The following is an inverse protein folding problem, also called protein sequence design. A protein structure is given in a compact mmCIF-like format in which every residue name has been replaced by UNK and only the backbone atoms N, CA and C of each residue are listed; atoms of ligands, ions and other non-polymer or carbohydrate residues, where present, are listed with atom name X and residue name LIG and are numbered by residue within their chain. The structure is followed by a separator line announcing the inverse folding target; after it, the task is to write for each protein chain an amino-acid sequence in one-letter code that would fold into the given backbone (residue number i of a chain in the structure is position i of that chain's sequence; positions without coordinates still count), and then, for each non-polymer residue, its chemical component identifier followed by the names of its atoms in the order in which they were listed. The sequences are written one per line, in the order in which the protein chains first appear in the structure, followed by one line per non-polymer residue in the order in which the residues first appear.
data_IF_549621601602
#
_entry.id   IF_549621601602
#
_cell.length_a   1.000
_cell.length_b   1.000
_cell.length_c   1.000
_cell.angle_alpha   90.00
_cell.angle_beta   90.00
_cell.angle_gamma   90.00
#
_symmetry.space_group_name_H-M   'P 1'
#
loop_
_entity.id
_entity.type
_entity.pdbx_description
1 polymer ?
#
# COMPACT_ATOMS: atom_id res chain seq x y z
N UNK A 1 -14.95 31.12 2.20
CA UNK A 1 -14.48 31.66 1.11
C UNK A 1 -12.74 31.08 0.98
N UNK A 2 -12.87 30.22 -0.32
CA UNK A 2 -11.40 30.26 -0.23
C UNK A 2 -10.90 28.57 -0.82
N UNK A 3 -12.28 28.03 -1.64
CA UNK A 3 -12.24 26.45 -2.35
C UNK A 3 -11.33 26.42 -2.95
N UNK A 4 -9.84 25.98 -2.50
CA UNK A 4 -9.01 25.40 -3.88
C UNK A 4 -8.98 24.22 -4.23
N UNK A 5 -9.75 23.85 -5.32
CA UNK A 5 -9.25 22.67 -6.09
C UNK A 5 -7.97 23.06 -7.46
N UNK A 6 -6.88 22.41 -6.53
CA UNK A 6 -5.57 22.57 -7.60
C UNK A 6 -4.67 21.51 -7.50
N UNK A 7 -4.44 20.47 -8.41
CA UNK A 7 -3.70 19.55 -8.35
C UNK A 7 -3.59 18.20 -7.80
N UNK A 8 -3.82 17.25 -7.88
CA UNK A 8 -4.20 15.88 -7.04
C UNK A 8 -3.01 14.92 -7.34
N UNK A 9 -1.82 15.72 -6.26
CA UNK A 9 -0.81 15.10 -6.11
C UNK A 9 -0.66 14.94 -4.50
N UNK A 10 -1.07 13.35 -4.56
CA UNK A 10 -1.30 13.09 -2.81
C UNK A 10 0.00 12.69 -2.10
N UNK A 11 -0.04 14.10 -1.26
CA UNK A 11 1.51 14.33 -0.53
C UNK A 11 1.08 13.68 0.64
N UNK A 12 2.30 12.93 1.03
CA UNK A 12 2.48 12.84 2.36
C UNK A 12 2.43 14.30 3.68
N UNK A 13 1.76 14.47 3.81
CA UNK A 13 1.36 15.78 4.92
C UNK A 13 1.59 14.52 6.27
N UNK A 14 2.24 15.98 7.14
CA UNK A 14 2.86 15.52 8.58
C UNK A 14 2.10 14.60 9.29
N UNK A 15 1.10 13.87 8.87
CA UNK A 15 -0.04 12.73 9.65
C UNK A 15 0.95 11.45 9.31
N UNK A 16 1.09 10.69 10.49
CA UNK A 16 1.61 9.79 10.86
C UNK A 16 1.36 8.21 10.52
N UNK A 17 0.06 8.36 10.47
CA UNK A 17 -1.57 7.12 10.29
C UNK A 17 -1.93 7.39 8.88
N UNK A 18 -2.74 6.67 8.23
CA UNK A 18 -3.26 6.28 6.74
C UNK A 18 -5.01 5.38 7.41
N UNK A 19 -5.35 5.58 6.83
CA UNK A 19 -6.24 4.80 6.02
C UNK A 19 -6.16 3.98 4.82
N UNK A 20 -5.88 2.63 4.58
CA UNK A 20 -5.23 2.15 3.19
C UNK A 20 -5.59 1.13 2.99
N UNK A 21 -5.89 0.38 1.90
CA UNK A 21 -6.64 -0.66 1.70
C UNK A 21 -5.80 -2.19 0.93
N UNK A 22 -6.37 -3.61 1.40
CA UNK A 22 -5.01 -4.15 0.99
C UNK A 22 -6.26 -5.31 0.15
N UNK A 23 -6.08 -5.92 -1.18
CA UNK A 23 -7.13 -6.78 -1.38
C UNK A 23 -6.42 -8.54 -1.25
N UNK A 24 -6.93 -9.22 -1.07
CA UNK A 24 -6.76 -10.62 -0.83
C UNK A 24 -7.72 -11.41 -1.64
N UNK A 25 -7.89 -12.74 -0.79
CA UNK A 25 -9.06 -13.54 -1.13
C UNK A 25 -9.65 -13.55 0.23
N UNK A 26 -10.79 -14.05 0.74
CA UNK A 26 -11.48 -14.01 2.38
C UNK A 26 -10.73 -15.12 2.58
N UNK A 27 -10.10 -15.81 2.50
CA UNK A 27 -9.61 -17.16 3.20
C UNK A 27 -8.33 -16.39 4.00
N UNK A 28 -7.47 -15.40 2.72
CA UNK A 28 -6.51 -15.21 3.21
C UNK A 28 -6.33 -13.86 4.33
N UNK A 29 -7.41 -12.94 3.87
CA UNK A 29 -7.73 -12.10 4.93
C UNK A 29 -8.34 -12.50 6.39
N UNK A 30 -9.18 -13.43 6.13
CA UNK A 30 -9.23 -14.24 7.74
C UNK A 30 -7.66 -14.41 8.50
N UNK A 31 -7.00 -15.33 7.70
CA UNK A 31 -5.26 -15.46 7.94
C UNK A 31 -4.90 -14.30 8.61
N UNK A 32 -5.00 -13.42 7.76
CA UNK A 32 -4.15 -11.68 7.90
C UNK A 32 -4.78 -11.44 9.32
N UNK A 33 -5.94 -11.33 9.95
CA UNK A 33 -6.37 -10.89 10.50
C UNK A 33 -6.30 -11.67 11.94
N UNK A 34 -5.95 -13.21 12.47
CA UNK A 34 -5.49 -13.57 13.24
C UNK A 34 -4.27 -13.82 13.13
N UNK A 35 -3.23 -13.98 12.00
CA UNK A 35 -1.75 -14.14 12.65
C UNK A 35 -1.17 -12.57 11.74
N UNK A 36 -1.57 -11.82 11.23
CA UNK A 36 -1.55 -10.45 10.97
C UNK A 36 -0.34 -10.90 9.78
N UNK A 37 -0.37 -9.48 9.01
CA UNK A 37 0.56 -9.58 7.51
C UNK A 37 2.02 -9.94 8.06
N UNK A 38 2.50 -10.73 6.91
CA UNK A 38 3.80 -11.39 6.51
C UNK A 38 4.10 -10.38 4.97
N UNK A 39 5.42 -9.87 5.09
CA UNK A 39 6.09 -9.30 4.32
C UNK A 39 6.00 -10.37 3.05
N UNK A 40 5.68 -9.64 1.69
CA UNK A 40 6.47 -10.08 0.48
C UNK A 40 8.12 -10.37 0.83
N UNK A 41 8.73 -10.89 0.04
CA UNK A 41 10.19 -11.27 -0.32
C UNK A 41 10.89 -10.35 -1.57
N UNK A 42 10.36 -10.13 -1.68
CA UNK A 42 10.31 -8.81 -3.27
C UNK A 42 9.00 -8.32 -3.80
N UNK A 43 9.21 -7.29 -4.80
CA UNK A 43 8.13 -6.65 -5.67
C UNK A 43 9.00 -5.50 -6.64
N UNK A 44 7.85 -4.91 -6.98
CA UNK A 44 8.43 -3.13 -7.38
C UNK A 44 9.27 -2.45 -6.46
N UNK A 45 8.81 -2.52 -5.47
CA UNK A 45 9.77 -1.62 -4.20
C UNK A 45 10.33 -2.40 -3.15
N UNK A 46 10.52 -3.84 -3.25
CA UNK A 46 11.48 -5.03 -2.15
C UNK A 46 10.60 -5.19 -1.56
N UNK A 47 10.87 -6.06 -0.36
CA UNK A 47 10.37 -6.44 0.50
C UNK A 47 8.93 -5.88 1.58
N UNK A 48 8.12 -6.09 1.82
CA UNK A 48 7.42 -5.51 2.38
C UNK A 48 6.05 -5.68 2.09
N UNK A 49 4.66 -5.34 2.94
CA UNK A 49 3.32 -5.31 3.16
C UNK A 49 2.76 -4.25 1.65
N UNK A 50 2.45 -4.26 0.44
CA UNK A 50 1.93 -3.79 -0.33
C UNK A 50 0.58 -3.25 0.06
N UNK A 51 0.09 -1.60 0.05
CA UNK A 51 -1.18 -1.69 0.39
C UNK A 51 -1.54 0.04 -0.55
N UNK A 52 -2.17 0.61 -0.61
CA UNK A 52 -3.42 1.68 -1.26
C UNK A 52 -3.99 2.62 -0.82
N UNK A 53 -3.96 3.57 -0.91
CA UNK A 53 -4.93 4.65 -0.56
C UNK A 53 -6.22 4.61 -1.02
N UNK A 54 -6.39 4.30 -2.29
CA UNK A 54 -7.69 3.49 -3.17
C UNK A 54 -8.28 2.55 -2.89
N UNK A 55 -9.42 2.31 -2.46
CA UNK A 55 -10.02 1.05 -1.97
C UNK A 55 -10.38 0.38 -3.16
N UNK A 56 -10.94 1.27 -4.87
CA UNK A 56 -11.07 0.80 -5.81
C UNK A 56 -10.23 -0.02 -6.85
N UNK A 57 -8.59 0.65 -6.39
CA UNK A 57 -7.95 -0.28 -6.82
C UNK A 57 -7.12 -1.62 -6.01
N UNK A 58 -7.68 -1.47 -4.83
CA UNK A 58 -7.33 -2.90 -3.65
C UNK A 58 -8.52 -3.35 -4.27
N UNK A 59 -9.49 -3.65 -4.74
CA UNK A 59 -10.55 -4.50 -5.03
C UNK A 59 -10.37 -5.55 -6.17
N UNK A 60 -9.24 -5.12 -6.74
CA UNK A 60 -9.10 -5.90 -8.27
C UNK A 60 -8.02 -6.45 -8.20
N UNK A 61 -7.55 -7.06 -6.67
CA UNK A 61 -6.53 -7.71 -6.25
C UNK A 61 -6.97 -9.17 -5.58
N UNK A 62 -6.84 -10.48 -5.45
CA UNK A 62 -5.87 -10.70 -6.62
C UNK A 62 -6.41 -10.41 -7.97
N UNK A 63 -6.01 -10.79 -8.90
CA UNK A 63 -5.68 -10.32 -10.60
C UNK A 63 -6.66 -11.86 -11.27
N UNK A 64 -5.97 -13.04 -10.21
CA UNK A 64 -6.64 -13.97 -10.86
C UNK A 64 -6.83 -14.84 -9.14
N UNK A 65 -7.64 -14.92 -8.90
CA UNK A 65 -8.24 -15.44 -7.72
C UNK A 65 -9.08 -16.96 -7.82
N UNK A 66 -8.48 -17.85 -8.97
CA UNK A 66 -9.20 -19.10 -9.08
C UNK A 66 -10.73 -18.93 -8.97
N UNK A 67 -11.19 -18.21 -8.87
CA UNK A 67 -13.07 -18.15 -8.21
C UNK A 67 -13.16 -17.95 -6.97
N UNK A 68 -12.20 -18.33 -6.24
CA UNK A 68 -12.19 -17.74 -4.08
C UNK A 68 -13.02 -16.25 -4.50
N UNK A 69 -13.74 -16.30 -3.33
CA UNK A 69 -14.58 -14.82 -3.06
C UNK A 69 -12.85 -14.19 -2.25
N UNK A 70 -13.64 -12.94 -3.22
CA UNK A 70 -12.51 -11.81 -2.68
C UNK A 70 -12.82 -10.88 -1.39
N UNK A 71 -12.28 -9.88 -1.28
CA UNK A 71 -12.28 -8.90 0.26
C UNK A 71 -10.73 -8.17 0.11
N UNK A 72 -11.84 -6.71 0.82
CA UNK A 72 -10.82 -5.89 0.84
C UNK A 72 -10.55 -5.64 2.74
N UNK A 73 -9.10 -5.84 3.07
CA UNK A 73 -8.67 -5.31 4.46
C UNK A 73 -8.94 -3.89 4.24
N UNK A 74 -10.03 -3.40 5.43
CA UNK A 74 -8.96 -2.01 5.57
C UNK A 74 -8.35 -1.75 6.92
N UNK A 75 -7.71 -0.71 6.65
CA UNK A 75 -6.13 -1.02 7.70
C UNK A 75 -6.16 0.52 8.06
N UNK A 76 -5.13 0.88 9.51
CA UNK A 76 -4.46 1.56 10.07
C UNK A 76 -3.12 1.64 9.95
N UNK A 77 -2.50 2.36 9.05
CA UNK A 77 -0.95 2.27 8.72
C UNK A 77 -0.27 3.16 9.42
N UNK A 78 0.82 3.12 10.22
CA UNK A 78 1.46 4.17 10.78
C UNK A 78 2.94 4.06 9.53
N UNK A 79 3.02 5.22 8.78
CA UNK A 79 3.89 5.33 7.38
C UNK A 79 5.18 5.47 8.00
N UNK A 80 5.06 6.15 9.50
CA UNK A 80 7.04 6.49 9.91
C UNK A 80 7.65 7.19 8.69
N UNK A 81 9.29 6.74 8.78
CA UNK A 81 9.80 7.83 7.59
C UNK A 81 9.62 7.18 6.11
N UNK A 82 9.18 8.28 5.31
CA UNK A 82 8.47 8.00 3.50
C UNK A 82 10.04 8.05 2.89
N UNK A 83 9.91 7.27 2.18
CA UNK A 83 10.64 7.14 0.53
C UNK A 83 9.60 7.58 -0.16
N UNK A 84 9.88 8.81 -1.19
CA UNK A 84 9.54 8.37 -2.08
C UNK A 84 10.14 8.05 -3.44
N UNK A 85 9.58 6.96 -4.57
CA UNK A 85 10.60 6.18 -5.31
C UNK A 85 9.12 6.86 -6.47
N UNK A 86 9.86 8.00 -7.74
CA UNK A 86 8.90 7.95 -8.37
C UNK A 86 9.54 8.37 -9.76
N UNK A 87 10.40 7.29 -9.89
CA UNK A 87 10.89 7.21 -11.80
C UNK A 87 11.71 5.29 -11.26
N UNK A 88 10.94 4.48 -12.37
CA UNK A 88 11.77 3.16 -12.84
C UNK A 88 13.48 3.69 -12.48
N UNK A 89 14.46 2.03 -11.62
CA UNK A 89 15.69 1.99 -11.39
C UNK A 89 15.90 2.98 -10.06
N UNK A 90 15.00 3.51 -9.49
CA UNK A 90 15.40 4.65 -8.41
C UNK A 90 16.36 4.33 -7.77
N UNK A 91 17.71 4.19 -7.01
CA UNK A 91 18.75 4.18 -6.35
C UNK A 91 18.24 3.15 -4.85
N UNK A 92 17.22 3.82 -4.87
CA UNK A 92 16.42 3.07 -3.67
C UNK A 92 15.35 1.93 -3.39
N UNK A 93 14.43 2.49 -4.69
CA UNK A 93 13.53 1.59 -5.42
C UNK A 93 13.40 0.48 -4.46
N UNK A 94 14.25 -1.07 -4.09
CA UNK A 94 14.29 -1.79 -3.46
C UNK A 94 14.92 -1.58 -2.11
N UNK A 95 15.98 -0.63 -1.75
CA UNK A 95 16.74 -0.94 -0.60
C UNK A 95 16.03 0.29 0.52
N UNK A 96 15.55 0.92 0.45
CA UNK A 96 14.84 2.22 1.22
C UNK A 96 14.31 1.48 2.80
N UNK A 97 14.41 0.34 2.66
CA UNK A 97 14.21 -0.07 4.44
C UNK A 97 15.42 -0.04 4.58
N UNK A 98 16.77 -0.58 4.25
CA UNK A 98 18.23 -0.97 4.57
C UNK A 98 18.83 0.95 4.65
N UNK A 99 17.80 2.18 4.36
CA UNK A 99 18.88 3.36 4.61
C UNK A 99 17.57 3.78 5.53
N UNK A 100 16.87 3.53 7.03
CA UNK A 100 16.11 3.34 7.86
C UNK A 100 14.71 4.38 7.82
N UNK A 101 14.31 4.01 6.38
CA UNK A 101 12.80 4.13 5.81
C UNK A 101 11.68 3.12 6.07
N UNK A 102 10.46 3.66 6.58
CA UNK A 102 9.68 2.34 7.17
C UNK A 102 8.37 2.21 6.09
N UNK A 103 9.11 3.37 5.14
CA UNK A 103 8.00 3.00 4.22
C UNK A 103 8.45 3.51 2.88
N UNK A 104 8.62 2.61 1.40
CA UNK A 104 8.55 3.00 0.46
C UNK A 104 7.07 3.83 -0.50
N UNK A 105 6.93 4.60 -1.11
CA UNK A 105 6.22 5.63 -1.41
C UNK A 105 6.13 5.72 -3.38
N UNK A 106 5.16 5.54 -4.07
CA UNK A 106 4.91 5.63 -5.50
C UNK A 106 3.81 6.66 -5.51
N UNK A 107 4.15 7.94 -5.75
CA UNK A 107 3.13 9.00 -6.22
C UNK A 107 2.24 8.24 -7.73
N UNK A 108 0.70 8.79 -7.67
CA UNK A 108 0.17 8.55 -8.93
C UNK A 108 0.62 9.52 -10.21
N UNK A 109 0.68 8.92 -11.22
CA UNK A 109 1.40 9.29 -12.42
C UNK A 109 2.58 9.62 -12.54
N UNK A 110 3.29 9.00 -11.80
CA UNK A 110 4.87 9.43 -11.59
C UNK A 110 5.98 8.24 -12.77
N UNK A 111 4.96 7.39 -13.97
CA UNK A 111 5.38 6.15 -14.28
C UNK A 111 6.09 4.98 -14.00
N UNK A 112 6.06 5.10 -12.61
CA UNK A 112 6.33 3.65 -11.74
C UNK A 112 5.38 2.73 -12.65
N UNK A 113 4.32 2.86 -12.90
CA UNK A 113 3.27 1.49 -13.06
C UNK A 113 2.34 1.83 -14.36
N UNK A 114 1.71 1.17 -14.94
CA UNK A 114 1.57 1.23 -16.35
C UNK A 114 -0.17 1.97 -15.66
N UNK A 115 -0.58 1.40 -14.76
CA UNK A 115 -1.80 2.11 -14.07
C UNK A 115 -1.81 3.46 -13.67
N UNK A 116 -0.87 3.67 -13.38
CA UNK A 116 -0.87 5.10 -12.90
C UNK A 116 -1.28 5.41 -11.34
N UNK A 117 -1.44 4.31 -10.78
CA UNK A 117 -1.93 4.24 -9.42
C UNK A 117 -0.98 4.45 -8.51
N UNK A 118 -1.35 4.91 -7.55
CA UNK A 118 -0.31 4.92 -6.11
C UNK A 118 0.12 3.51 -5.18
N UNK A 119 1.12 3.76 -5.10
CA UNK A 119 1.44 2.28 -3.81
C UNK A 119 1.97 2.86 -2.84
N UNK A 120 1.90 2.19 -1.72
CA UNK A 120 2.73 1.64 -0.87
C UNK A 120 3.63 0.70 -0.32
N UNK A 121 4.63 0.26 -0.28
CA UNK A 121 5.17 -0.78 0.56
C UNK A 121 5.50 -0.34 1.89
N UNK A 122 4.97 -1.26 2.88
CA UNK A 122 5.65 -0.98 4.40
C UNK A 122 6.06 -1.90 4.98
N UNK A 123 7.60 -1.75 5.38
CA UNK A 123 8.56 -3.25 5.64
C UNK A 123 8.24 -3.83 6.45
N UNK A 124 7.88 -3.23 7.50
CA UNK A 124 7.15 -3.41 8.94
C UNK A 124 5.67 -3.34 9.31
N UNK A 125 5.41 -5.16 9.18
CA UNK A 125 3.75 -5.51 9.25
C UNK A 125 3.43 -4.97 10.56
N UNK A 126 4.23 -4.94 11.89
CA UNK A 126 3.51 -4.55 13.38
C UNK A 126 2.90 -3.14 12.96
N UNK A 127 3.47 -2.30 11.68
CA UNK A 127 3.09 -0.74 12.13
C UNK A 127 1.59 -1.05 11.26
N UNK A 128 1.16 -2.39 10.58
CA UNK A 128 -0.79 -2.35 9.90
C UNK A 128 -1.55 -3.08 10.89
N UNK A 129 -2.81 -2.33 11.04
CA UNK A 129 -3.37 -2.95 12.14
C UNK A 129 -4.65 -2.87 11.10
N UNK A 130 -5.41 -4.62 10.71
CA UNK A 130 -6.29 -4.39 10.23
C UNK A 130 -7.78 -3.84 10.96
N UNK A 131 -8.11 -3.10 10.11
CA UNK A 131 -9.97 -2.83 10.94
C UNK A 131 -11.21 -3.15 10.78
N UNK A 132 -11.07 -3.75 9.26
CA UNK A 132 -11.93 -4.59 8.98
C UNK A 132 -11.85 -5.34 7.60
N UNK A 133 -12.75 -6.32 7.45
CA UNK A 133 -12.85 -7.02 5.97
C UNK A 133 -14.10 -6.91 5.37
N UNK A 134 -14.00 -6.32 4.03
CA UNK A 134 -15.59 -6.11 3.48
C UNK A 134 -15.09 -6.99 2.34
N UNK A 135 -16.24 -7.27 2.53
CA UNK A 135 -16.52 -8.60 1.27
C UNK A 135 -16.27 -7.89 -0.31
N UNK A 136 -15.70 -8.48 -0.95
CA UNK A 136 -15.71 -7.77 -2.51
C UNK A 136 -16.08 -8.67 -3.41
#
# INVERSE_FOLDING_TARGET
MGDDYGNGIQQYPGRRIYIMYHGTTMVNAQKILHEGFRCSSDGMLGPGVYVSRSKEKASRYPLNAGGQQLAILKLSVKVGKVKKIDYQGHPLQKTWHQHGYDTAWVPANCGMVSSGLEEDCVYNPSRIRVLEIIPN
#
